data_IF_051131910290
#
_entry.id   IF_051131910290
#
_cell.length_a   1.000
_cell.length_b   1.000
_cell.length_c   1.000
_cell.angle_alpha   90.00
_cell.angle_beta   90.00
_cell.angle_gamma   90.00
#
_symmetry.space_group_name_H-M   'P 1'
#
loop_
_entity.id
_entity.type
_entity.pdbx_description
1 polymer ?
#
# COMPACT_ATOMS: atom_id res chain seq x y z
N UNK A 1 8.43 -19.01 -14.58
CA UNK A 1 7.37 -18.10 -13.72
C UNK A 1 6.48 -16.99 -14.73
N UNK A 2 5.45 -17.03 -14.50
CA UNK A 2 4.81 -16.05 -15.20
C UNK A 2 4.92 -15.17 -14.86
N UNK A 3 5.17 -13.50 -15.98
CA UNK A 3 5.83 -12.62 -15.63
C UNK A 3 5.13 -11.33 -14.61
N UNK A 4 4.22 -11.79 -13.88
CA UNK A 4 3.31 -11.19 -13.50
C UNK A 4 2.86 -11.84 -12.03
N UNK A 5 4.34 -13.04 -11.38
CA UNK A 5 4.16 -13.52 -9.94
C UNK A 5 4.16 -12.03 -9.09
N UNK A 6 5.71 -11.32 -9.35
CA UNK A 6 5.71 -10.49 -8.80
C UNK A 6 4.90 -9.35 -8.12
N UNK A 7 3.95 -8.76 -8.89
CA UNK A 7 3.29 -7.91 -9.00
C UNK A 7 1.53 -8.43 -8.47
N UNK A 8 1.23 -10.07 -7.97
CA UNK A 8 0.38 -10.60 -7.86
C UNK A 8 1.06 -10.64 -6.25
N UNK A 9 2.02 -10.71 -5.79
CA UNK A 9 2.80 -10.99 -4.28
C UNK A 9 2.63 -9.27 -3.84
N UNK A 10 2.78 -8.55 -4.65
CA UNK A 10 2.57 -6.60 -3.93
C UNK A 10 1.20 -6.72 -3.99
N UNK A 11 0.35 -6.67 -4.76
CA UNK A 11 -1.08 -6.97 -4.80
C UNK A 11 -1.93 -7.10 -3.11
N UNK A 12 -1.63 -8.48 -3.27
CA UNK A 12 -1.91 -9.14 -1.92
C UNK A 12 -0.92 -8.75 -0.93
N UNK A 13 -0.01 -8.36 -0.09
CA UNK A 13 0.41 -7.73 0.99
C UNK A 13 -0.14 -6.34 1.32
N UNK A 14 -0.22 -5.73 -0.20
CA UNK A 14 -0.85 -4.38 0.42
C UNK A 14 -2.33 -4.14 0.42
N UNK A 15 -3.14 -5.21 0.00
CA UNK A 15 -4.26 -5.54 0.17
C UNK A 15 -4.83 -5.73 1.78
N UNK A 16 -4.00 -7.00 2.09
CA UNK A 16 -4.05 -7.21 3.72
C UNK A 16 -3.92 -6.47 4.19
N UNK A 17 -2.79 -5.42 4.02
CA UNK A 17 -2.50 -3.96 5.48
C UNK A 17 -3.46 -3.02 5.01
N UNK A 18 -4.14 -3.13 3.49
CA UNK A 18 -5.40 -2.56 3.63
C UNK A 18 -6.74 -2.73 4.35
N UNK A 19 -6.81 -3.87 4.46
CA UNK A 19 -8.21 -4.71 5.35
C UNK A 19 -7.37 -4.71 6.67
N UNK A 20 -5.71 -4.58 7.12
CA UNK A 20 -5.94 -4.35 8.42
C UNK A 20 -6.04 -3.12 8.74
N UNK A 21 -5.79 -1.91 8.10
CA UNK A 21 -5.70 -0.83 8.18
C UNK A 21 -7.39 -0.33 8.73
N UNK A 22 -8.15 -0.67 7.67
CA UNK A 22 -9.65 -0.74 7.49
C UNK A 22 -10.16 -1.53 8.94
N UNK A 23 -9.91 -2.09 9.29
CA UNK A 23 -10.50 -3.00 10.86
C UNK A 23 -9.92 -2.04 11.80
N UNK A 24 -8.82 -2.17 11.82
CA UNK A 24 -8.42 -1.19 13.08
C UNK A 24 -8.89 0.45 13.24
N UNK A 25 -8.99 1.14 11.51
CA UNK A 25 -9.83 2.59 11.71
C UNK A 25 -11.39 1.99 11.95
N UNK A 26 -12.23 0.97 11.84
CA UNK A 26 -13.22 0.85 11.99
C UNK A 26 -13.66 0.68 13.75
N UNK A 27 -12.66 -0.20 14.50
CA UNK A 27 -12.60 -0.22 15.97
C UNK A 27 -12.36 1.10 16.62
N UNK A 28 -11.67 1.49 16.19
CA UNK A 28 -11.29 2.86 16.93
C UNK A 28 -12.92 4.09 16.34
N UNK A 29 -13.43 4.00 15.22
CA UNK A 29 -14.90 4.63 14.84
C UNK A 29 -15.37 4.11 15.90
N UNK A 30 -15.85 3.16 16.37
CA UNK A 30 -16.77 2.05 17.25
C UNK A 30 -16.61 3.09 18.51
N UNK A 31 -15.44 3.64 19.35
CA UNK A 31 -15.21 4.42 20.61
C UNK A 31 -15.77 5.81 20.26
N UNK A 32 -16.38 6.08 19.18
CA UNK A 32 -16.03 7.82 18.81
C UNK A 32 -17.53 7.95 18.83
N UNK A 33 -18.77 8.27 19.17
CA UNK A 33 -20.28 8.25 18.84
C UNK A 33 -20.36 9.52 17.87
N UNK A 34 -19.46 10.54 17.69
CA UNK A 34 -19.42 11.89 17.54
C UNK A 34 -19.19 11.32 15.74
N UNK A 35 -18.66 10.51 15.29
CA UNK A 35 -18.34 10.16 14.38
C UNK A 35 -19.18 9.31 13.49
N UNK A 36 -19.89 8.62 14.06
CA UNK A 36 -20.75 7.37 14.10
C UNK A 36 -22.02 7.83 13.46
N UNK A 37 -22.76 8.96 14.12
CA UNK A 37 -23.74 9.46 13.71
C UNK A 37 -23.62 10.71 12.70
N UNK A 38 -24.64 10.41 12.09
CA UNK A 38 -24.69 11.67 10.22
C UNK A 38 -25.67 12.48 11.07
N UNK A 39 -24.96 13.69 10.92
CA UNK A 39 -25.69 14.78 11.14
C UNK A 39 -26.60 15.83 9.74
N UNK A 40 -27.72 16.41 10.08
CA UNK A 40 -28.36 17.10 9.06
C UNK A 40 -27.38 18.80 8.61
N UNK A 41 -27.20 19.11 9.45
CA UNK A 41 -26.15 20.41 9.18
C UNK A 41 -25.12 20.18 8.59
N UNK A 42 -25.11 20.30 7.01
CA UNK A 42 -23.74 20.32 6.13
C UNK A 42 -22.45 20.41 6.71
N UNK A 43 -22.29 21.63 7.43
CA UNK A 43 -21.23 22.28 7.81
C UNK A 43 -20.50 21.37 8.75
N UNK A 44 -21.53 20.54 10.19
CA UNK A 44 -20.76 20.04 11.00
C UNK A 44 -20.75 18.23 10.16
N UNK A 45 -21.46 17.91 9.02
CA UNK A 45 -21.34 16.51 8.34
C UNK A 45 -19.95 16.70 7.94
N UNK A 46 -19.43 18.09 7.48
CA UNK A 46 -18.06 18.04 6.33
C UNK A 46 -16.75 18.33 7.55
N UNK A 47 -17.49 18.59 8.83
CA UNK A 47 -16.03 18.58 9.85
C UNK A 47 -15.84 17.18 10.39
N UNK A 48 -17.33 16.57 9.98
CA UNK A 48 -16.87 14.42 10.57
C UNK A 48 -16.57 14.14 9.40
N UNK A 49 -16.43 14.18 7.90
CA UNK A 49 -15.95 13.33 6.92
C UNK A 49 -14.40 13.77 7.10
N UNK A 50 -14.57 15.39 7.14
CA UNK A 50 -12.51 15.47 7.12
C UNK A 50 -12.10 14.90 8.05
N UNK A 51 -12.49 14.64 9.96
CA UNK A 51 -11.88 13.94 11.02
C UNK A 51 -11.96 12.45 10.73
N UNK A 52 -12.59 12.08 9.95
CA UNK A 52 -13.02 10.38 9.60
C UNK A 52 -11.35 10.06 8.47
N UNK A 53 -11.41 11.39 7.69
CA UNK A 53 -10.34 10.88 6.49
C UNK A 53 -8.78 10.74 7.40
N UNK A 54 -8.75 12.43 8.36
CA UNK A 54 -7.61 12.05 8.83
C UNK A 54 -7.08 10.87 10.05
N UNK A 55 -8.45 10.70 10.54
CA UNK A 55 -8.48 9.54 11.71
C UNK A 55 -7.83 8.50 10.55
N UNK A 56 -8.03 7.68 9.59
CA UNK A 56 -7.84 7.00 8.66
C UNK A 56 -6.59 7.31 8.06
N UNK A 57 -6.13 8.05 7.63
CA UNK A 57 -4.94 8.67 7.26
C UNK A 57 -3.70 8.46 8.67
N UNK A 58 -3.73 8.36 9.42
CA UNK A 58 -3.34 8.44 10.99
C UNK A 58 -2.97 7.08 11.35
N UNK A 59 -4.43 6.15 11.48
CA UNK A 59 -4.47 4.50 11.39
C UNK A 59 -3.58 3.97 10.45
N UNK A 60 -3.75 4.27 9.77
CA UNK A 60 -2.66 3.93 7.97
C UNK A 60 -1.04 4.18 8.69
N UNK A 61 -0.73 5.53 8.92
CA UNK A 61 0.33 5.37 9.19
C UNK A 61 0.95 4.90 10.26
N UNK A 62 0.38 4.75 11.48
CA UNK A 62 0.00 4.28 12.51
C UNK A 62 0.76 3.22 12.23
N UNK A 63 -0.12 2.45 11.63
CA UNK A 63 -0.06 0.50 11.23
C UNK A 63 1.23 0.26 10.35
N UNK A 64 1.60 1.04 9.13
CA UNK A 64 2.52 1.07 8.60
C UNK A 64 4.10 1.16 9.03
N UNK A 65 4.11 2.08 10.24
CA UNK A 65 5.32 2.25 11.06
C UNK A 65 5.11 0.99 11.89
N UNK A 66 4.60 0.60 12.33
CA UNK A 66 4.36 -0.61 13.64
C UNK A 66 4.97 -1.69 12.96
N UNK A 67 4.30 -1.73 11.55
CA UNK A 67 4.61 -2.98 10.74
C UNK A 67 5.64 -2.81 9.66
N UNK A 68 6.74 -1.95 10.19
CA UNK A 68 7.69 -1.71 9.44
C UNK A 68 7.32 -1.56 7.79
N UNK A 69 6.25 -1.48 7.43
CA UNK A 69 5.78 -0.99 5.84
C UNK A 69 6.37 -0.40 5.24
N UNK A 70 7.52 -0.36 5.13
CA UNK A 70 8.38 0.26 3.83
C UNK A 70 7.94 0.04 2.11
N UNK A 71 7.26 1.50 1.85
CA UNK A 71 6.93 0.88 0.54
C UNK A 71 8.00 0.70 -0.90
N UNK A 72 9.21 1.11 -0.09
CA UNK A 72 10.47 1.57 -1.31
C UNK A 72 11.31 -0.24 -1.23
N UNK A 73 11.08 -0.65 0.16
CA UNK A 73 11.70 -1.97 0.24
C UNK A 73 10.62 -3.14 0.03
N UNK A 74 9.22 -2.91 -0.18
CA UNK A 74 8.59 -3.74 -0.53
C UNK A 74 8.41 -3.55 -2.14
N UNK A 75 8.84 -2.99 -2.48
CA UNK A 75 8.86 -2.77 -4.42
C UNK A 75 10.42 -2.92 -4.55
N UNK A 76 11.09 -2.59 -4.05
CA UNK A 76 12.86 -3.45 -4.42
C UNK A 76 12.39 -5.05 -3.99
N UNK A 77 11.75 -5.68 -3.38
CA UNK A 77 11.55 -7.19 -2.65
C UNK A 77 10.49 -7.67 -3.04
N UNK A 78 9.89 -7.17 -4.46
CA UNK A 78 8.75 -7.75 -5.14
C UNK A 78 8.10 -9.13 -5.12
N UNK A 79 9.63 -10.42 -5.14
CA UNK A 79 9.17 -12.07 -5.32
C UNK A 79 8.79 -12.27 -3.87
N UNK A 80 9.48 -11.64 -2.70
CA UNK A 80 8.99 -11.75 -1.36
C UNK A 80 8.52 -10.68 -0.86
N UNK A 81 7.46 -10.09 -0.76
CA UNK A 81 7.28 -8.03 -0.13
C UNK A 81 7.00 -8.73 1.31
N UNK A 82 6.22 -9.57 1.76
CA UNK A 82 6.40 -9.71 3.13
C UNK A 82 7.52 -10.08 3.65
N UNK A 83 8.68 -10.10 3.27
CA UNK A 83 9.65 -10.64 3.89
C UNK A 83 10.18 -8.99 4.45
N UNK A 84 9.93 -8.08 3.89
CA UNK A 84 9.97 -6.58 4.25
C UNK A 84 9.50 -5.96 5.57
N UNK A 85 8.25 -6.78 5.69
CA UNK A 85 7.30 -6.56 6.86
C UNK A 85 8.19 -7.11 8.61
N UNK A 86 8.20 -5.99 9.27
CA UNK A 86 8.36 -6.69 10.91
C UNK A 86 9.92 -5.58 10.82
N UNK A 87 9.81 -5.15 12.29
CA UNK A 87 11.17 -4.83 12.87
C UNK A 87 12.35 -6.01 13.17
N UNK A 88 12.02 -6.97 13.17
CA UNK A 88 12.84 -7.96 12.85
C UNK A 88 12.76 -9.38 12.44
N UNK A 89 13.37 -10.34 11.89
CA UNK A 89 13.42 -11.12 10.84
C UNK A 89 13.77 -12.43 11.72
N UNK A 90 13.08 -13.61 11.72
CA UNK A 90 12.96 -14.77 12.11
C UNK A 90 13.87 -15.70 10.93
N UNK A 91 15.44 -15.51 11.00
CA UNK A 91 15.93 -16.77 10.20
C UNK A 91 16.46 -17.85 10.79
N UNK A 92 16.94 -18.95 9.85
CA UNK A 92 17.02 -20.57 10.81
C UNK A 92 18.09 -20.04 11.47
N UNK A 93 19.36 -19.02 11.60
CA UNK A 93 19.87 -18.72 12.90
C UNK A 93 19.21 -18.04 14.04
N UNK A 94 18.23 -17.72 13.90
CA UNK A 94 17.44 -16.97 15.01
C UNK A 94 16.98 -15.41 14.61
N UNK A 95 16.58 -14.33 15.71
CA UNK A 95 16.56 -13.06 15.72
C UNK A 95 17.35 -12.29 15.10
N UNK A 96 16.89 -11.82 13.87
CA UNK A 96 18.15 -11.10 13.31
C UNK A 96 17.42 -9.34 13.36
N UNK A 97 17.91 -8.25 14.00
CA UNK A 97 16.77 -7.23 13.85
C UNK A 97 17.17 -6.63 12.24
N UNK A 98 16.26 -5.60 11.89
CA UNK A 98 16.35 -4.93 10.59
C UNK A 98 17.40 -4.34 10.56
N UNK A 99 18.33 -3.75 9.66
CA UNK A 99 19.30 -2.33 9.48
C UNK A 99 18.38 -1.25 9.47
N UNK A 100 17.29 -1.46 9.33
CA UNK A 100 16.40 0.20 9.54
C UNK A 100 16.51 0.39 10.76
N UNK A 101 17.44 -0.22 11.77
CA UNK A 101 17.52 0.32 13.09
C UNK A 101 19.25 0.55 13.26
N UNK A 102 19.86 0.71 11.93
CA UNK A 102 21.20 0.89 12.46
C UNK A 102 21.88 2.44 12.39
N UNK A 103 20.87 2.91 12.09
CA UNK A 103 21.36 4.73 11.62
C UNK A 103 20.32 5.13 11.48
N UNK A 104 20.58 6.87 11.82
CA UNK A 104 19.67 7.69 11.86
C UNK A 104 19.16 7.95 9.65
N UNK A 105 19.77 7.54 8.90
CA UNK A 105 19.25 7.26 7.63
C UNK A 105 18.41 6.63 7.45
N UNK A 106 19.12 5.22 7.86
CA UNK A 106 18.19 3.76 7.87
C UNK A 106 16.93 4.11 8.06
N UNK A 107 16.72 4.80 9.38
CA UNK A 107 15.52 5.01 10.10
C UNK A 107 14.71 6.09 9.23
N UNK A 108 15.02 7.13 8.86
CA UNK A 108 14.59 8.08 8.09
C UNK A 108 14.01 7.48 7.06
N UNK A 109 14.63 6.54 6.42
CA UNK A 109 14.23 6.30 4.99
C UNK A 109 13.02 5.06 5.11
N UNK A 110 13.34 4.28 6.31
CA UNK A 110 12.14 3.67 6.87
C UNK A 110 10.99 3.86 7.35
N UNK A 111 11.00 4.80 7.40
CA UNK A 111 10.14 6.05 8.66
C UNK A 111 9.35 6.58 7.09
N UNK A 112 9.60 7.46 6.06
CA UNK A 112 9.72 7.93 4.82
C UNK A 112 8.74 7.16 4.15
N UNK A 113 9.47 5.61 3.89
CA UNK A 113 8.36 4.80 2.94
C UNK A 113 7.34 4.26 3.82
N UNK A 114 7.71 3.70 4.95
CA UNK A 114 6.26 3.85 5.93
C UNK A 114 5.28 4.94 5.72
N UNK A 115 5.63 6.08 5.67
CA UNK A 115 4.96 6.83 5.82
C UNK A 115 4.27 7.60 4.48
N UNK A 116 4.55 6.75 3.79
CA UNK A 116 3.82 6.52 2.30
C UNK A 116 3.14 5.68 2.13
N UNK A 117 3.44 4.36 2.60
CA UNK A 117 2.79 3.22 2.57
C UNK A 117 1.26 3.65 3.93
N UNK A 118 1.30 3.94 4.97
CA UNK A 118 0.58 4.44 5.15
C UNK A 118 -0.49 5.25 4.89
N UNK A 119 -0.12 6.02 4.20
CA UNK A 119 -0.76 7.46 3.28
C UNK A 119 -2.11 6.64 2.36
N UNK A 120 -1.49 5.37 1.60
CA UNK A 120 -2.63 4.54 0.86
C UNK A 120 -3.05 3.68 1.78
N UNK A 121 -2.48 3.04 2.19
CA UNK A 121 -3.85 2.13 3.44
C UNK A 121 -4.71 3.34 3.92
N UNK A 122 -4.20 4.81 4.27
CA UNK A 122 -5.42 5.39 4.86
C UNK A 122 -6.88 5.96 3.75
N UNK A 123 -5.84 5.73 2.60
CA UNK A 123 -6.82 5.88 1.58
C UNK A 123 -7.97 4.82 0.85
N UNK A 124 -7.27 3.84 1.79
CA UNK A 124 -7.91 2.44 1.27
C UNK A 124 -8.45 2.16 0.14
N UNK A 125 -9.37 1.72 0.02
CA UNK A 125 -10.46 1.12 -1.39
C UNK A 125 -10.10 2.19 -2.63
N UNK A 126 -9.84 3.53 -2.45
CA UNK A 126 -9.69 4.39 -3.70
C UNK A 126 -8.48 4.21 -4.06
N UNK A 127 -7.28 4.89 -3.23
CA UNK A 127 -6.36 4.51 -3.59
C UNK A 127 -5.80 2.94 -4.69
N UNK A 128 -6.89 1.73 -4.13
CA UNK A 128 -6.83 0.33 -4.84
C UNK A 128 -7.29 0.76 -5.88
N UNK A 129 -8.21 1.39 -6.82
CA UNK A 129 -9.15 1.92 -7.44
C UNK A 129 -8.21 2.37 -8.72
N UNK A 130 -7.66 3.55 -8.23
CA UNK A 130 -6.59 3.90 -9.08
C UNK A 130 -5.36 3.76 -9.11
N UNK A 131 -4.78 2.79 -8.31
CA UNK A 131 -3.84 2.06 -8.46
C UNK A 131 -3.79 1.00 -9.76
N UNK A 132 -5.12 0.34 -9.74
CA UNK A 132 -5.33 -1.04 -10.84
C UNK A 132 -6.02 -0.38 -11.92
N UNK A 133 -6.34 0.80 -12.08
CA UNK A 133 -6.52 1.22 -12.83
C UNK A 133 -5.56 2.05 -14.22
N UNK A 134 -4.25 2.31 -12.97
CA UNK A 134 -2.87 2.53 -13.91
C UNK A 134 -2.28 1.51 -14.41
N UNK A 135 -2.54 0.00 -13.76
CA UNK A 135 -1.68 -0.80 -13.80
C UNK A 135 -2.04 -1.61 -15.43
N UNK A 136 -3.48 -1.27 -15.16
CA UNK A 136 -4.39 -1.87 -16.77
C UNK A 136 -3.80 -0.98 -17.80
N UNK A 137 -3.95 0.36 -17.58
CA UNK A 137 -3.65 1.07 -18.57
C UNK A 137 -2.21 1.38 -19.16
N UNK A 138 -1.10 0.60 -17.98
CA UNK A 138 0.32 0.37 -18.04
C UNK A 138 0.29 -0.72 -19.11
N UNK A 139 -0.43 -1.77 -19.08
CA UNK A 139 -0.14 -2.75 -19.75
C UNK A 139 -0.89 -2.88 -21.11
N UNK A 140 -2.15 -2.19 -21.38
CA UNK A 140 -3.02 -1.77 -22.66
C UNK A 140 -1.42 -0.60 -23.31
N UNK A 141 -0.70 0.52 -22.74
CA UNK A 141 0.33 0.72 -23.53
C UNK A 141 1.55 -0.23 -23.40
N UNK A 142 1.50 -0.97 -23.09
CA UNK A 142 2.75 -2.12 -23.73
C UNK A 142 2.35 -2.97 -24.98
N UNK A 143 0.91 -3.24 -24.22
CA UNK A 143 0.92 -4.54 -25.38
C UNK A 143 0.75 -3.48 -27.26
N UNK A 144 0.45 -2.34 -27.33
CA UNK A 144 0.22 -1.41 -27.99
C UNK A 144 1.60 -0.99 -28.49
N UNK A 145 3.03 -1.17 -27.98
CA UNK A 145 3.97 -1.28 -28.36
C UNK A 145 4.57 -2.14 -28.73
N UNK A 146 4.13 -3.15 -27.94
CA UNK A 146 4.56 -4.63 -28.77
C UNK A 146 4.17 -4.87 -30.23
N UNK A 147 2.69 -4.42 -30.53
CA UNK A 147 1.96 -4.58 -31.65
C UNK A 147 3.13 -3.84 -32.61
N UNK A 148 2.97 -2.23 -31.96
CA UNK A 148 3.55 -1.58 -33.12
C UNK A 148 5.10 -2.31 -33.81
N UNK A 149 6.10 -3.23 -32.70
CA UNK A 149 6.97 -3.51 -32.81
C UNK A 149 7.54 -4.73 -33.25
N UNK A 150 6.59 -5.31 -33.52
CA UNK A 150 6.46 -6.26 -34.57
C UNK A 150 5.82 -5.80 -36.11
N UNK A 151 6.61 -5.48 -36.87
CA UNK A 151 6.27 -5.55 -38.54
C UNK A 151 5.14 -6.17 -38.60
N UNK A 152 4.34 -6.33 -39.73
CA UNK A 152 3.20 -6.87 -40.49
C UNK A 152 4.40 -8.09 -41.41
N UNK A 153 4.22 -9.50 -41.08
CA UNK A 153 4.84 -10.38 -41.55
C UNK A 153 4.39 -10.36 -42.83
N UNK A 154 5.16 -10.10 -44.30
CA UNK A 154 4.51 -9.67 -45.52
C UNK A 154 4.34 -11.51 -45.55
N UNK A 155 2.96 -11.61 -46.03
CA UNK A 155 2.36 -12.79 -46.62
C UNK A 155 3.91 -13.46 -47.76
N UNK A 156 3.95 -14.35 -48.04
CA UNK A 156 5.21 -14.54 -48.77
C UNK A 156 3.65 -15.20 -49.25
N UNK A 157 3.68 -14.79 -51.30
CA UNK A 157 2.85 -14.66 -52.07
C UNK A 157 3.81 -15.53 -53.67
#
# INVERSE_FOLDING_TARGET
MSSLEPLINLIVVLAVLSLAAERATNLLKLGQPDLRVRTTDDAKEKLREQAITWQSVFIGVGLALLMKADMFEILASLNAPWDTLGWVRVTDSGWVRVPATANLGTALYAAGGSVVTGLALGFGSKFWHELLDGILELRGLAQNLKKKADPPTTPEG
#
